data_IF_444921577234
#
_entry.id   IF_444921577234
#
_cell.length_a   1.000
_cell.length_b   1.000
_cell.length_c   1.000
_cell.angle_alpha   90.00
_cell.angle_beta   90.00
_cell.angle_gamma   90.00
#
_symmetry.space_group_name_H-M   'P 1'
#
loop_
_entity.id
_entity.type
_entity.pdbx_description
1 polymer ?
#
# COMPACT_ATOMS: atom_id res chain seq x y z
N UNK A 1 -13.56 18.60 -0.47
CA UNK A 1 -12.99 17.64 0.16
C UNK A 1 -13.56 16.08 -0.39
N UNK A 2 -14.67 15.37 -0.30
CA UNK A 2 -15.03 14.93 -0.70
C UNK A 2 -14.40 14.28 -2.13
N UNK A 3 -14.56 15.16 -3.40
CA UNK A 3 -13.90 14.55 -4.69
C UNK A 3 -12.52 14.18 -4.54
N UNK A 4 -11.58 15.09 -3.49
CA UNK A 4 -10.00 14.66 -3.57
C UNK A 4 -9.80 13.27 -2.48
N UNK A 5 -11.03 12.91 -1.91
CA UNK A 5 -10.78 11.87 -1.05
C UNK A 5 -10.95 10.52 -2.00
N UNK A 6 -12.22 10.56 -2.97
CA UNK A 6 -12.51 9.66 -3.59
C UNK A 6 -11.66 9.23 -4.54
N UNK A 7 -10.59 10.68 -5.16
CA UNK A 7 -9.86 10.28 -6.15
C UNK A 7 -8.61 9.57 -5.64
N UNK A 8 -7.93 10.23 -4.09
CA UNK A 8 -6.75 9.57 -3.49
C UNK A 8 -7.13 7.51 -3.48
N UNK A 9 -8.57 7.54 -2.87
CA UNK A 9 -9.08 6.34 -2.88
C UNK A 9 -8.52 5.77 -3.88
N UNK A 10 -9.36 5.98 -4.82
CA UNK A 10 -9.11 5.62 -6.02
C UNK A 10 -7.22 4.99 -6.79
N UNK A 11 -6.68 6.31 -6.77
CA UNK A 11 -5.08 6.22 -7.70
C UNK A 11 -4.12 5.02 -6.32
N UNK A 12 -4.32 5.10 -5.05
CA UNK A 12 -3.72 4.55 -4.27
C UNK A 12 -4.23 3.23 -4.69
N UNK A 13 -5.94 2.87 -4.80
CA UNK A 13 -6.14 1.40 -4.84
C UNK A 13 -5.93 1.18 -6.06
N UNK A 14 -5.81 1.61 -7.37
CA UNK A 14 -5.49 1.04 -8.47
C UNK A 14 -4.00 1.16 -8.42
N UNK A 15 -3.26 1.37 -8.14
CA UNK A 15 -1.86 1.79 -8.08
C UNK A 15 -1.60 0.07 -7.12
N UNK A 16 -2.49 -0.42 -5.98
CA UNK A 16 -2.08 -1.51 -5.41
C UNK A 16 -2.78 -3.31 -6.01
N UNK A 17 -4.27 -2.54 -7.09
CA UNK A 17 -4.51 -3.70 -7.49
C UNK A 17 -3.29 -3.97 -8.92
N UNK A 18 -2.84 -3.31 -9.39
CA UNK A 18 -1.37 -3.80 -10.12
C UNK A 18 -0.43 -4.65 -9.61
N UNK A 19 -0.72 -4.39 -8.21
CA UNK A 19 0.11 -5.91 -7.28
C UNK A 19 -0.47 -7.62 -8.30
N UNK A 20 -1.79 -7.52 -8.45
CA UNK A 20 -1.88 -8.81 -8.71
C UNK A 20 -1.21 -9.49 -10.27
N UNK A 21 -0.09 -8.57 -11.12
CA UNK A 21 0.39 -9.06 -11.70
C UNK A 21 1.74 -9.58 -11.44
N UNK A 22 2.21 -9.11 -9.92
CA UNK A 22 3.24 -9.54 -9.24
C UNK A 22 2.71 -11.02 -8.76
N UNK A 23 1.60 -11.25 -8.57
CA UNK A 23 1.07 -12.66 -7.97
C UNK A 23 1.66 -14.17 -9.09
N UNK A 24 1.32 -13.80 -10.39
CA UNK A 24 1.74 -14.57 -11.07
C UNK A 24 3.25 -14.42 -12.15
N UNK A 25 4.34 -13.19 -11.51
CA UNK A 25 5.42 -13.32 -12.31
C UNK A 25 6.21 -14.50 -12.02
N UNK A 26 6.98 -14.57 -13.57
CA UNK A 26 7.95 -15.61 -13.06
C UNK A 26 8.81 -15.03 -12.31
N UNK A 27 9.78 -16.19 -11.57
CA UNK A 27 10.79 -16.05 -10.67
C UNK A 27 11.92 -15.19 -10.87
N UNK A 28 12.28 -15.30 -12.69
CA UNK A 28 13.25 -14.79 -13.54
C UNK A 28 13.10 -13.22 -13.62
N UNK A 29 12.01 -13.05 -13.75
CA UNK A 29 11.85 -11.42 -13.45
C UNK A 29 11.68 -10.75 -12.85
N UNK A 30 11.46 -11.56 -11.39
CA UNK A 30 11.21 -10.66 -10.19
C UNK A 30 13.30 -10.72 -9.67
N UNK A 31 14.08 -11.70 -10.07
CA UNK A 31 15.08 -12.09 -9.75
C UNK A 31 15.83 -10.62 -10.38
N UNK A 32 15.20 -10.58 -12.07
CA UNK A 32 15.87 -9.62 -12.81
C UNK A 32 15.90 -7.66 -12.05
N UNK A 33 14.64 -7.96 -11.78
CA UNK A 33 14.37 -6.29 -10.77
C UNK A 33 14.96 -6.83 -9.96
N UNK A 34 15.11 -7.53 -9.10
CA UNK A 34 16.44 -7.21 -7.61
C UNK A 34 17.55 -7.04 -8.25
N UNK A 35 18.14 -7.51 -8.71
CA UNK A 35 19.52 -6.96 -9.66
C UNK A 35 19.91 -6.29 -10.08
N UNK A 36 18.46 -5.19 -10.61
CA UNK A 36 18.14 -3.77 -11.27
C UNK A 36 18.26 -2.70 -10.34
N UNK A 37 17.37 -3.37 -9.17
CA UNK A 37 17.64 -2.52 -8.13
C UNK A 37 18.25 -2.26 -7.05
N UNK A 38 20.33 -3.24 -7.23
CA UNK A 38 20.74 -3.48 -6.75
C UNK A 38 21.31 -3.85 -5.37
N UNK A 39 20.29 -4.74 -5.61
CA UNK A 39 19.85 -5.66 -4.21
C UNK A 39 20.33 -7.34 -4.27
N UNK A 40 21.35 -7.30 -5.55
CA UNK A 40 21.78 -8.69 -5.38
C UNK A 40 20.66 -9.71 -6.24
N UNK A 41 20.99 -11.20 -6.00
CA UNK A 41 20.42 -11.98 -6.34
C UNK A 41 19.23 -12.42 -5.50
N UNK A 42 18.00 -12.96 -6.18
CA UNK A 42 16.79 -12.91 -4.75
C UNK A 42 16.91 -14.18 -4.25
N UNK A 43 16.90 -14.70 -3.16
CA UNK A 43 17.23 -16.11 -2.38
C UNK A 43 15.99 -16.94 -3.48
N UNK A 44 16.24 -18.39 -3.74
CA UNK A 44 15.90 -19.13 -4.27
C UNK A 44 14.79 -19.86 -3.26
N UNK A 45 14.84 -19.48 -2.49
CA UNK A 45 14.13 -20.50 -1.23
C UNK A 45 12.73 -20.18 -1.36
N UNK A 46 11.87 -21.33 -1.37
CA UNK A 46 10.31 -21.20 -1.36
C UNK A 46 9.84 -19.85 -0.41
N UNK A 47 9.96 -19.75 0.19
CA UNK A 47 9.32 -18.92 1.36
C UNK A 47 9.51 -17.44 0.62
N UNK A 48 10.46 -17.47 -0.03
CA UNK A 48 10.67 -15.89 -1.17
C UNK A 48 9.54 -15.23 -2.17
N UNK A 49 9.43 -17.05 -2.60
CA UNK A 49 8.58 -16.73 -4.08
C UNK A 49 6.63 -17.11 -3.07
N UNK A 50 6.72 -17.18 -1.71
CA UNK A 50 5.32 -17.36 -0.98
C UNK A 50 5.23 -15.55 -0.87
N UNK A 51 5.99 -15.28 0.55
CA UNK A 51 6.14 -13.90 0.61
C UNK A 51 5.74 -12.98 -0.51
N UNK A 52 6.61 -13.15 -1.42
CA UNK A 52 6.54 -12.09 -2.77
C UNK A 52 5.01 -12.14 -3.02
N UNK A 53 4.53 -13.25 -3.26
CA UNK A 53 3.09 -13.44 -4.03
C UNK A 53 2.18 -13.15 -2.92
N UNK A 54 2.39 -13.72 -2.17
CA UNK A 54 1.12 -13.74 -1.15
C UNK A 54 0.85 -12.15 -0.58
N UNK A 55 2.15 -11.50 -0.50
CA UNK A 55 1.83 -10.01 0.11
C UNK A 55 1.45 -9.32 -1.11
N UNK A 56 1.60 -9.24 -2.84
CA UNK A 56 1.15 -9.03 -3.62
C UNK A 56 -0.04 -8.99 -3.87
N UNK A 57 -1.16 -10.48 -3.61
CA UNK A 57 -2.05 -10.77 -3.33
C UNK A 57 -3.29 -10.12 -2.17
N UNK A 58 -2.37 -9.81 -0.93
CA UNK A 58 -3.12 -8.79 -0.14
C UNK A 58 -3.46 -7.26 -0.46
N UNK A 59 -1.89 -6.62 -1.52
CA UNK A 59 -2.27 -5.59 -1.81
C UNK A 59 -3.45 -5.30 -2.91
N UNK A 60 -3.28 -6.45 -3.74
CA UNK A 60 -4.71 -6.11 -4.67
C UNK A 60 -5.80 -6.40 -4.01
N UNK A 61 -5.98 -7.31 -2.99
CA UNK A 61 -7.33 -7.03 -1.56
C UNK A 61 -7.29 -5.13 -0.99
N UNK A 62 -6.32 -5.23 -1.03
CA UNK A 62 -6.29 -3.27 -0.15
C UNK A 62 -6.99 -2.93 -1.47
N UNK A 63 -6.62 -3.10 -2.66
CA UNK A 63 -6.60 -1.87 -3.65
C UNK A 63 -8.16 -2.17 -3.83
N UNK A 64 -8.56 -3.53 -4.02
CA UNK A 64 -10.31 -3.67 -4.55
C UNK A 64 -10.81 -3.24 -2.93
N UNK A 65 -10.66 -3.51 -1.90
CA UNK A 65 -11.42 -2.48 -1.15
C UNK A 65 -11.41 -0.77 -1.11
N UNK A 66 -10.02 -0.46 -1.34
CA UNK A 66 -10.17 0.97 -1.57
C UNK A 66 -11.11 1.74 -2.98
N UNK A 67 -10.95 0.93 -3.67
CA UNK A 67 -12.49 0.93 -4.98
C UNK A 67 -13.79 0.83 -4.56
N UNK A 68 -14.02 -0.04 -3.47
CA UNK A 68 -15.40 -0.21 -2.75
C UNK A 68 -15.18 0.95 -2.17
N UNK A 69 -14.36 1.00 -1.00
CA UNK A 69 -14.73 2.36 0.11
C UNK A 69 -14.89 3.82 -1.52
N UNK A 70 -14.15 3.78 -2.56
CA UNK A 70 -14.28 5.19 -3.19
C UNK A 70 -15.71 5.33 -3.82
N UNK A 71 -16.83 4.54 -3.82
CA UNK A 71 -17.87 4.55 -4.28
C UNK A 71 -18.77 5.23 -3.71
N UNK A 72 -18.52 5.31 -2.20
CA UNK A 72 -19.49 6.54 -0.98
C UNK A 72 -18.77 6.45 0.04
N UNK A 73 -18.03 7.34 -0.21
CA UNK A 73 -17.13 8.07 0.78
C UNK A 73 -17.60 8.61 2.44
N UNK A 74 -19.05 9.24 1.59
CA UNK A 74 -19.73 9.31 3.27
C UNK A 74 -19.80 8.70 3.93
N UNK A 75 -20.71 7.39 3.58
CA UNK A 75 -21.31 6.37 4.24
C UNK A 75 -19.84 5.43 4.47
N UNK A 76 -18.60 5.31 4.19
CA UNK A 76 -17.63 4.62 4.80
C UNK A 76 -16.84 5.46 5.12
N UNK A 77 -17.08 6.71 5.92
CA UNK A 77 -16.91 7.37 6.33
C UNK A 77 -15.47 6.86 7.89
N UNK A 78 -16.07 6.73 8.97
CA UNK A 78 -15.80 5.58 9.46
C UNK A 78 -14.11 4.76 9.40
N UNK A 79 -14.88 4.18 8.59
CA UNK A 79 -13.77 2.89 7.73
C UNK A 79 -12.76 3.40 7.43
N UNK A 80 -12.85 4.36 6.18
CA UNK A 80 -11.94 5.38 5.62
C UNK A 80 -10.82 5.84 6.49
N UNK A 81 -11.23 6.36 8.01
CA UNK A 81 -10.66 6.91 8.88
C UNK A 81 -9.90 5.80 9.69
N UNK A 82 -10.40 4.86 10.27
CA UNK A 82 -9.60 3.45 10.41
C UNK A 82 -8.46 3.20 9.84
N UNK A 83 -8.73 3.31 7.99
CA UNK A 83 -7.80 2.90 7.21
C UNK A 83 -6.90 3.83 7.08
N UNK A 84 -7.16 5.37 6.90
CA UNK A 84 -6.12 6.28 6.90
C UNK A 84 -5.16 6.04 8.28
N UNK A 85 -5.62 6.09 9.63
CA UNK A 85 -4.94 5.66 11.32
C UNK A 85 -4.08 4.69 10.65
N UNK A 86 -4.38 3.20 10.49
CA UNK A 86 -3.86 1.92 9.98
C UNK A 86 -2.40 1.67 9.27
N UNK A 87 -2.76 2.88 7.60
CA UNK A 87 -1.82 3.22 7.12
C UNK A 87 -0.73 4.17 7.96
N UNK A 88 -0.61 5.09 8.33
CA UNK A 88 0.17 6.08 9.24
C UNK A 88 0.62 4.91 9.80
N UNK A 89 0.58 4.02 10.87
CA UNK A 89 1.11 3.03 11.81
C UNK A 89 1.60 1.69 11.16
N UNK A 90 1.10 1.27 9.86
CA UNK A 90 1.96 0.45 8.64
C UNK A 90 3.17 1.41 8.12
N UNK A 91 2.61 2.61 8.04
CA UNK A 91 3.92 3.05 7.39
C UNK A 91 5.63 3.75 8.47
N UNK A 92 4.73 3.74 9.68
CA UNK A 92 5.93 3.94 10.95
C UNK A 92 6.73 2.50 10.88
N UNK A 93 5.64 1.30 10.97
CA UNK A 93 6.47 -0.04 11.37
C UNK A 93 6.94 -0.59 10.08
N UNK A 94 6.94 -0.22 8.71
CA UNK A 94 7.55 -0.59 7.35
C UNK A 94 9.14 0.22 7.67
N UNK A 95 9.24 1.45 8.50
CA UNK A 95 10.27 1.99 8.53
C UNK A 95 11.56 1.26 9.30
N UNK A 96 10.78 0.88 10.64
CA UNK A 96 11.53 -0.10 11.65
C UNK A 96 12.00 -1.22 10.45
N UNK A 97 10.83 -1.90 10.10
CA UNK A 97 11.19 -3.16 9.24
C UNK A 97 12.78 -3.04 7.87
N UNK A 98 12.65 -2.14 7.57
CA UNK A 98 13.42 -1.76 6.69
C UNK A 98 15.01 -1.63 7.24
N UNK A 99 14.68 -0.85 8.36
CA UNK A 99 15.88 -0.71 8.89
C UNK A 99 16.34 -2.32 9.88
N UNK A 100 16.06 -2.92 10.15
CA UNK A 100 16.29 -4.32 10.36
C UNK A 100 16.61 -5.47 9.28
N UNK A 101 16.22 -5.03 8.80
CA UNK A 101 16.51 -5.81 7.20
C UNK A 101 17.44 -5.18 5.89
N UNK A 102 18.19 -4.01 6.72
CA UNK A 102 19.39 -3.55 6.50
C UNK A 102 18.75 -3.32 4.90
N UNK A 103 18.13 -2.20 4.01
CA UNK A 103 17.53 -2.35 2.86
C UNK A 103 18.20 -0.74 2.42
N UNK A 104 18.59 -0.24 1.22
CA UNK A 104 19.27 0.96 0.82
C UNK A 104 17.98 1.99 1.84
N UNK A 105 19.24 3.16 1.76
CA UNK A 105 18.26 4.75 2.63
C UNK A 105 17.51 4.98 1.41
N UNK A 106 17.36 4.60 0.12
CA UNK A 106 16.40 5.35 -0.90
C UNK A 106 14.68 4.60 -0.29
N UNK A 107 15.33 3.19 -0.57
CA UNK A 107 14.12 2.61 0.27
C UNK A 107 12.92 3.03 1.31
N UNK A 108 14.51 2.82 2.40
CA UNK A 108 14.23 3.46 3.98
C UNK A 108 13.14 4.83 4.05
N UNK A 109 13.47 5.35 3.31
CA UNK A 109 13.12 7.41 2.97
C UNK A 109 11.86 7.35 2.01
N UNK A 110 11.85 6.10 1.49
CA UNK A 110 10.44 6.13 0.26
C UNK A 110 9.32 5.09 0.79
N UNK A 111 9.79 4.18 1.09
CA UNK A 111 8.72 3.28 1.35
C UNK A 111 8.00 3.66 2.62
N UNK A 112 7.56 3.53 3.93
CA UNK A 112 7.31 3.69 4.73
C UNK A 112 6.60 5.12 5.51
N UNK A 113 7.81 6.40 4.92
CA UNK A 113 6.85 7.53 4.61
C UNK A 113 6.39 7.99 3.98
N UNK A 114 6.05 7.51 2.88
CA UNK A 114 5.02 8.01 1.67
C UNK A 114 4.11 7.31 1.98
N UNK A 115 3.77 5.64 2.60
CA UNK A 115 2.64 4.68 3.31
C UNK A 115 2.00 5.88 4.43
N UNK A 116 2.64 6.34 5.04
CA UNK A 116 2.35 7.40 6.41
C UNK A 116 1.89 8.79 5.56
N UNK A 117 2.46 8.96 4.72
CA UNK A 117 1.70 10.08 4.65
C UNK A 117 0.50 10.41 3.38
N UNK A 118 0.17 8.87 3.07
CA UNK A 118 -1.15 8.64 2.29
C UNK A 118 -1.98 8.55 3.45
N UNK A 119 -1.35 7.77 4.47
CA UNK A 119 -2.24 7.63 5.57
C UNK A 119 -3.09 9.28 6.19
N UNK A 120 -1.94 9.59 6.22
CA UNK A 120 -2.30 10.99 7.10
C UNK A 120 -3.44 12.27 5.63
N UNK A 121 -3.10 11.89 5.04
CA UNK A 121 -3.87 12.69 4.06
C UNK A 121 -5.17 12.08 3.34
N UNK A 122 -5.84 10.70 3.22
CA UNK A 122 -6.92 10.51 3.87
C UNK A 122 -7.16 10.83 4.99
N UNK A 123 -6.91 10.43 6.39
CA UNK A 123 -7.25 10.95 7.39
C UNK A 123 -8.33 12.38 7.60
N UNK A 124 -7.28 13.25 7.22
CA UNK A 124 -7.50 14.46 7.27
C UNK A 124 -8.38 14.93 6.11
N UNK A 125 -8.41 14.53 4.85
CA UNK A 125 -10.00 14.19 4.09
C UNK A 125 -11.12 13.87 4.41
N UNK A 126 -10.79 12.50 4.91
CA UNK A 126 -12.09 11.78 5.49
C UNK A 126 -12.28 12.87 6.77
N UNK A 127 -11.80 13.39 7.53
CA UNK A 127 -12.29 14.32 9.10
C UNK A 127 -13.07 15.34 8.64
N UNK A 128 -12.68 15.85 7.07
CA UNK A 128 -13.73 17.14 6.76
C UNK A 128 -14.39 16.74 5.60
N UNK A 129 -14.83 15.28 5.03
CA UNK A 129 -16.08 14.95 4.56
C UNK A 129 -17.71 15.20 6.28
N UNK A 130 -18.48 15.44 5.74
CA UNK A 130 -19.64 15.52 6.64
C UNK A 130 -20.41 14.38 6.33
N UNK A 131 -20.73 13.91 7.88
CA UNK A 131 -21.39 12.53 8.05
C UNK A 131 -22.59 12.48 6.73
N UNK A 132 -22.90 10.87 6.69
CA UNK A 132 -23.96 10.53 5.87
C UNK A 132 -25.12 11.29 6.94
N UNK A 133 -26.40 12.07 6.08
CA UNK A 133 -27.37 12.45 6.89
C UNK A 133 -28.10 10.51 7.09
N UNK A 134 -29.24 10.54 8.36
CA UNK A 134 -29.17 9.84 8.78
C UNK A 134 -30.72 9.77 8.22
#
# INVERSE_FOLDING_TARGET
MEKILRLILRLVGSAALLAVLAVVMPYEMMDAIHGRLGLGRLPADPIVGYLARSLSAFYALVGALMWMLSGDVRRHRPTILFLGGAFIVFGIVLVGVDWVEGLPLWWRCGEGPWVSLIGVAIAWTASRVPPAAD
#
